data_IF_760271001965
#
_entry.id   IF_760271001965
#
_cell.length_a   1.000
_cell.length_b   1.000
_cell.length_c   1.000
_cell.angle_alpha   90.00
_cell.angle_beta   90.00
_cell.angle_gamma   90.00
#
_symmetry.space_group_name_H-M   'P 1'
#
loop_
_entity.id
_entity.type
_entity.pdbx_description
1 polymer ?
#
# COMPACT_ATOMS: atom_id res chain seq x y z
N UNK A 1 -20.55 23.24 -12.02
CA UNK A 1 -18.87 22.37 -11.86
C UNK A 1 -18.66 22.29 -10.60
N UNK A 2 -18.55 24.12 -10.02
CA UNK A 2 -17.79 23.68 -8.81
C UNK A 2 -18.69 23.30 -7.77
N UNK A 3 -19.62 22.93 -7.41
CA UNK A 3 -20.78 22.33 -6.69
C UNK A 3 -20.30 20.97 -6.54
N UNK A 4 -20.34 20.14 -7.45
CA UNK A 4 -20.60 18.66 -7.88
C UNK A 4 -18.43 18.17 -7.01
N UNK A 5 -18.32 19.21 -7.09
CA UNK A 5 -16.30 18.75 -6.85
C UNK A 5 -16.32 18.90 -5.44
N UNK A 6 -17.04 19.68 -4.95
CA UNK A 6 -17.04 20.16 -3.10
C UNK A 6 -18.06 18.56 -2.95
N UNK A 7 -18.99 18.23 -3.27
CA UNK A 7 -19.81 17.10 -2.91
C UNK A 7 -19.05 15.52 -2.87
N UNK A 8 -18.05 15.61 -4.13
CA UNK A 8 -17.21 14.89 -4.24
C UNK A 8 -16.45 14.55 -3.16
N UNK A 9 -15.74 15.48 -2.68
CA UNK A 9 -14.76 15.29 -1.34
C UNK A 9 -15.35 15.65 -0.32
N UNK A 10 -16.16 15.23 -0.05
CA UNK A 10 -17.53 15.71 1.54
C UNK A 10 -17.92 13.90 1.45
N UNK A 11 -18.27 13.25 0.54
CA UNK A 11 -18.45 11.59 0.02
C UNK A 11 -17.79 10.93 0.91
N UNK A 12 -18.14 9.79 1.42
CA UNK A 12 -17.27 8.45 1.95
C UNK A 12 -17.05 8.06 0.73
N UNK A 13 -15.79 7.48 0.55
CA UNK A 13 -14.77 6.69 -0.52
C UNK A 13 -15.71 5.45 -1.15
N UNK A 14 -16.77 4.96 -0.22
CA UNK A 14 -17.84 3.67 -0.22
C UNK A 14 -19.09 4.13 -1.22
N UNK A 15 -19.67 5.39 -1.23
CA UNK A 15 -20.43 6.05 -2.03
C UNK A 15 -20.09 6.92 -2.82
N UNK A 16 -19.11 6.82 -3.55
CA UNK A 16 -18.38 7.93 -4.66
C UNK A 16 -18.73 7.00 -6.35
N UNK A 17 -19.52 7.62 -6.81
CA UNK A 17 -20.04 7.02 -8.39
C UNK A 17 -19.35 6.54 -8.98
N UNK A 18 -18.86 5.89 -10.07
CA UNK A 18 -18.59 6.01 -11.55
C UNK A 18 -18.22 7.82 -12.24
N UNK A 19 -19.90 7.75 -12.23
CA UNK A 19 -20.01 9.05 -13.10
C UNK A 19 -19.30 10.53 -12.12
N UNK A 20 -19.29 10.68 -11.01
CA UNK A 20 -18.09 11.41 -9.82
C UNK A 20 -17.30 11.56 -9.87
N UNK A 21 -16.21 10.13 -10.19
CA UNK A 21 -15.20 10.12 -10.36
C UNK A 21 -14.72 10.70 -11.82
N UNK A 22 -15.08 10.25 -12.65
CA UNK A 22 -15.32 10.82 -14.08
C UNK A 22 -15.18 12.27 -14.55
N UNK A 23 -16.28 12.75 -13.79
CA UNK A 23 -16.88 14.08 -13.84
C UNK A 23 -15.99 14.77 -13.01
N UNK A 24 -14.81 14.79 -11.91
CA UNK A 24 -13.76 15.28 -11.29
C UNK A 24 -12.40 14.99 -11.84
N UNK A 25 -12.17 14.11 -12.41
CA UNK A 25 -11.30 13.90 -13.17
C UNK A 25 -10.76 14.10 -14.47
N UNK A 26 -11.82 13.83 -15.40
CA UNK A 26 -11.44 14.58 -17.01
C UNK A 26 -10.95 15.52 -16.83
N UNK A 27 -11.84 16.90 -16.17
CA UNK A 27 -11.41 18.38 -16.38
C UNK A 27 -9.86 18.36 -15.93
N UNK A 28 -9.50 17.70 -15.22
CA UNK A 28 -8.26 17.39 -14.47
C UNK A 28 -7.34 17.02 -15.17
N UNK A 29 -7.18 16.26 -15.77
CA UNK A 29 -6.10 14.84 -16.50
C UNK A 29 -6.58 15.62 -17.49
N UNK A 30 -5.10 16.14 -18.19
CA UNK A 30 -5.04 16.32 -19.88
C UNK A 30 -4.63 15.21 -20.32
N UNK A 31 -3.94 14.28 -19.99
CA UNK A 31 -3.64 13.36 -21.16
C UNK A 31 -2.53 11.99 -19.98
N UNK A 32 -2.97 10.95 -20.24
CA UNK A 32 -2.19 9.91 -19.56
C UNK A 32 -1.91 8.70 -20.61
N UNK A 33 -0.44 8.00 -20.09
CA UNK A 33 0.00 7.10 -20.81
C UNK A 33 0.56 6.17 -19.96
N UNK A 34 0.57 4.33 -20.33
CA UNK A 34 1.09 3.60 -20.01
C UNK A 34 2.15 2.66 -20.45
N UNK A 35 3.63 2.83 -20.01
CA UNK A 35 4.83 2.06 -20.53
C UNK A 35 4.22 0.22 -20.05
N UNK A 36 3.85 -0.21 -20.91
CA UNK A 36 3.83 -1.79 -20.57
C UNK A 36 4.48 -2.72 -20.16
N UNK A 37 6.13 -1.73 -20.67
CA UNK A 37 7.24 -2.87 -20.31
C UNK A 37 7.49 -2.65 -18.50
N UNK A 38 7.41 -1.70 -18.23
CA UNK A 38 8.05 -1.17 -16.87
C UNK A 38 6.62 -1.25 -15.76
N UNK A 39 4.98 -1.01 -16.52
CA UNK A 39 4.04 -1.28 -15.52
C UNK A 39 4.09 0.30 -15.26
N UNK A 40 4.76 1.75 -15.68
CA UNK A 40 4.56 2.85 -15.17
C UNK A 40 3.50 3.22 -16.01
N UNK A 41 2.71 4.65 -14.96
CA UNK A 41 1.54 5.17 -15.25
C UNK A 41 2.16 6.57 -15.30
N UNK A 42 1.88 7.03 -16.05
CA UNK A 42 2.19 8.46 -16.33
C UNK A 42 1.09 9.59 -16.77
N UNK A 43 0.51 10.60 -15.92
CA UNK A 43 -1.00 11.18 -15.56
C UNK A 43 -0.09 12.24 -15.93
N UNK A 44 -0.44 13.15 -17.06
CA UNK A 44 -0.79 14.37 -16.69
C UNK A 44 -1.69 15.83 -17.22
N UNK A 45 -1.10 16.37 -16.04
CA UNK A 45 -2.34 17.46 -14.94
C UNK A 45 -2.95 18.53 -15.92
N UNK A 46 -4.08 18.97 -16.20
CA UNK A 46 -4.55 20.14 -16.52
C UNK A 46 -4.07 21.56 -15.57
N UNK A 47 -2.94 22.07 -16.55
CA UNK A 47 -1.54 23.26 -16.31
C UNK A 47 -2.59 24.78 -15.51
N UNK A 48 -4.22 24.52 -15.94
CA UNK A 48 -4.88 25.56 -15.47
C UNK A 48 -5.58 25.14 -14.15
N UNK A 49 -5.51 23.92 -14.02
CA UNK A 49 -6.55 23.70 -12.71
C UNK A 49 -5.19 23.11 -11.53
N UNK A 50 -4.26 22.78 -12.33
CA UNK A 50 -3.14 22.23 -11.45
C UNK A 50 -1.65 22.89 -11.05
N UNK A 51 -1.24 23.08 -10.14
CA UNK A 51 0.21 23.74 -9.84
C UNK A 51 1.27 22.42 -10.60
N UNK A 52 1.17 21.22 -10.06
CA UNK A 52 1.88 20.66 -10.53
C UNK A 52 1.66 19.94 -11.66
N UNK A 53 2.69 19.49 -13.09
CA UNK A 53 2.22 19.00 -14.28
C UNK A 53 2.12 17.87 -14.60
N UNK A 54 2.74 16.68 -13.42
CA UNK A 54 2.54 15.54 -13.63
C UNK A 54 2.67 14.60 -12.71
N UNK A 55 2.29 13.29 -12.38
CA UNK A 55 2.56 12.46 -11.53
C UNK A 55 2.03 11.12 -12.21
N UNK A 56 3.34 10.41 -11.78
CA UNK A 56 4.05 8.62 -12.55
C UNK A 56 4.33 7.78 -11.14
N UNK A 57 3.48 6.70 -11.60
CA UNK A 57 3.14 5.75 -10.79
C UNK A 57 4.09 4.91 -11.33
N UNK A 58 4.86 3.86 -10.57
CA UNK A 58 5.38 2.49 -11.27
C UNK A 58 5.25 0.86 -10.12
N UNK A 59 4.51 0.24 -10.96
CA UNK A 59 4.44 -0.99 -10.25
C UNK A 59 5.62 -1.57 -10.13
N UNK A 60 6.23 -1.43 -8.41
CA UNK A 60 7.25 -3.00 -8.48
C UNK A 60 6.97 -4.03 -7.91
N UNK A 61 6.84 -5.04 -8.38
CA UNK A 61 6.54 -6.45 -7.52
C UNK A 61 6.78 -6.60 -6.37
N UNK A 62 7.01 -6.49 -5.11
CA UNK A 62 7.48 -6.73 -4.26
C UNK A 62 7.08 -8.31 -3.64
N UNK A 63 8.37 -8.90 -3.41
CA UNK A 63 7.88 -10.23 -2.44
C UNK A 63 7.03 -10.12 -1.13
N UNK A 64 6.20 -10.84 -1.11
CA UNK A 64 5.70 -10.48 0.51
C UNK A 64 5.94 -10.75 1.69
N UNK A 65 7.29 -10.47 1.72
CA UNK A 65 8.61 -10.54 2.29
C UNK A 65 9.35 -9.18 3.29
N UNK A 66 8.36 -8.08 2.70
CA UNK A 66 8.36 -6.69 3.79
C UNK A 66 7.56 -6.56 4.56
N UNK A 67 7.86 -7.10 5.64
CA UNK A 67 6.46 -6.30 6.45
C UNK A 67 7.09 -5.06 6.82
N UNK A 68 5.37 -3.82 6.17
CA UNK A 68 5.62 -2.54 7.59
C UNK A 68 5.61 -3.11 8.41
N UNK A 69 6.53 -3.01 9.77
CA UNK A 69 6.54 -3.28 10.94
C UNK A 69 6.98 -4.85 11.23
N UNK A 70 7.88 -5.42 12.10
CA UNK A 70 8.02 -6.69 12.70
C UNK A 70 6.38 -7.23 13.52
N UNK A 71 5.93 -8.36 13.36
CA UNK A 71 5.09 -8.94 14.02
C UNK A 71 5.03 -8.69 15.54
N UNK A 72 3.94 -8.65 16.39
CA UNK A 72 3.87 -8.42 17.60
C UNK A 72 4.47 -9.50 18.10
N UNK A 73 4.04 -10.49 18.00
CA UNK A 73 4.05 -12.33 18.40
C UNK A 73 5.59 -12.79 18.85
N UNK A 74 6.52 -12.56 17.32
CA UNK A 74 7.85 -12.97 17.15
C UNK A 74 8.51 -12.06 17.94
N UNK A 75 8.24 -10.49 17.82
CA UNK A 75 9.11 -9.50 18.69
C UNK A 75 9.29 -9.84 20.30
N UNK A 76 7.81 -10.27 21.19
CA UNK A 76 7.94 -10.84 22.17
C UNK A 76 8.66 -11.84 22.38
N UNK A 77 8.60 -12.85 21.47
CA UNK A 77 9.58 -14.11 21.58
C UNK A 77 10.87 -13.92 21.63
N UNK A 78 11.34 -12.86 20.67
CA UNK A 78 13.11 -12.68 20.64
C UNK A 78 13.47 -11.68 21.70
N UNK A 79 12.36 -11.01 21.92
CA UNK A 79 12.22 -10.16 23.93
C UNK A 79 12.73 -11.00 24.93
N UNK A 80 12.13 -12.24 24.95
CA UNK A 80 11.89 -12.93 26.08
C UNK A 80 13.52 -14.28 25.91
N UNK A 81 14.34 -14.30 26.53
CA UNK A 81 15.70 -14.34 26.69
C UNK A 81 15.17 -15.94 27.29
N UNK A 82 14.30 -15.92 28.02
CA UNK A 82 14.11 -17.68 27.80
C UNK A 82 13.34 -18.53 27.39
N UNK A 83 12.64 -17.50 25.91
CA UNK A 83 11.83 -18.24 24.46
C UNK A 83 13.19 -18.38 23.77
N UNK A 84 13.71 -17.17 23.59
CA UNK A 84 14.79 -17.24 22.34
C UNK A 84 16.07 -17.76 22.51
N UNK A 85 16.67 -17.87 23.86
CA UNK A 85 18.26 -18.74 24.20
C UNK A 85 19.54 -18.06 23.31
N UNK A 86 19.69 -18.48 22.42
CA UNK A 86 20.84 -17.78 21.64
C UNK A 86 20.42 -17.68 20.20
N UNK A 87 19.12 -18.10 19.71
CA UNK A 87 18.12 -17.55 18.16
C UNK A 87 19.73 -16.57 17.05
N UNK A 88 20.19 -17.06 16.29
CA UNK A 88 21.47 -17.10 15.65
C UNK A 88 20.37 -15.77 14.52
N UNK A 89 21.20 -14.48 13.95
CA UNK A 89 20.55 -14.10 12.60
C UNK A 89 20.07 -14.69 11.43
N UNK A 90 19.94 -16.17 11.39
CA UNK A 90 19.85 -16.68 9.98
C UNK A 90 18.57 -17.07 10.51
N UNK A 91 18.20 -17.92 11.98
CA UNK A 91 17.27 -18.49 12.34
C UNK A 91 16.18 -16.76 13.18
N UNK A 92 16.64 -15.70 12.99
CA UNK A 92 15.62 -14.55 13.24
C UNK A 92 14.98 -14.42 11.24
N UNK A 93 16.46 -13.98 10.52
CA UNK A 93 15.67 -14.01 8.88
C UNK A 93 15.31 -15.10 8.69
N UNK A 94 14.98 -16.46 8.98
CA UNK A 94 13.93 -17.21 8.62
C UNK A 94 12.76 -17.37 9.66
N UNK A 95 12.62 -16.92 10.93
CA UNK A 95 11.49 -16.75 11.37
C UNK A 95 10.64 -15.66 11.12
N UNK A 96 11.08 -14.78 10.22
CA UNK A 96 10.58 -13.80 9.88
C UNK A 96 10.11 -13.80 8.42
N UNK A 97 10.54 -14.51 7.79
CA UNK A 97 9.70 -15.50 6.77
C UNK A 97 8.89 -16.54 6.33
N UNK A 98 9.08 -17.19 7.69
CA UNK A 98 7.86 -18.12 7.94
C UNK A 98 6.80 -17.58 8.05
N UNK A 99 6.17 -18.81 6.99
CA UNK A 99 4.32 -18.56 6.59
C UNK A 99 4.10 -20.02 6.59
N UNK A 100 3.29 -20.27 7.28
CA UNK A 100 1.80 -21.46 7.15
C UNK A 100 0.75 -21.71 6.40
N UNK A 101 0.56 -22.08 5.31
CA UNK A 101 -0.90 -21.54 4.69
C UNK A 101 -1.09 -20.34 4.26
N UNK A 102 0.23 -19.15 3.62
CA UNK A 102 0.06 -18.30 3.44
C UNK A 102 -0.01 -16.94 4.96
N UNK A 103 -0.49 -17.84 6.03
CA UNK A 103 -0.25 -17.30 7.57
C UNK A 103 0.63 -16.84 8.03
N UNK A 104 1.17 -16.20 8.58
CA UNK A 104 1.95 -15.56 9.47
C UNK A 104 1.57 -16.35 11.09
N UNK A 105 2.66 -17.33 11.60
CA UNK A 105 2.48 -17.26 12.93
C UNK A 105 1.88 -16.02 13.79
N UNK A 106 0.84 -16.66 14.77
CA UNK A 106 0.28 -15.90 15.75
C UNK A 106 0.61 -16.53 16.89
N UNK A 107 0.80 -15.81 18.10
CA UNK A 107 0.81 -16.20 19.40
C UNK A 107 -0.08 -17.46 20.02
N UNK A 108 0.53 -18.06 20.57
CA UNK A 108 -0.70 -19.22 20.66
C UNK A 108 -1.13 -18.87 22.29
N UNK A 109 -2.12 -18.62 22.76
CA UNK A 109 -2.47 -17.85 23.53
C UNK A 109 -2.36 -18.93 25.09
N UNK A 110 -1.02 -18.59 25.54
CA UNK A 110 -1.07 -19.06 27.32
C UNK A 110 -2.06 -19.06 27.66
N UNK A 111 -2.49 -20.19 28.75
CA UNK A 111 -3.60 -20.31 29.71
C UNK A 111 -2.38 -20.63 30.76
#
# INVERSE_FOLDING_TARGET
>A
MRVMILEFLDTDVFHVSLENCVSFLDPLIDSWDTDLSSFGMQIVLNRRLAPRHSKRFEFVETEPDQPFGGEPGLNEFLQDASLSGNVTQEEIAFLKRLRFNGKRPTAALSH
#
